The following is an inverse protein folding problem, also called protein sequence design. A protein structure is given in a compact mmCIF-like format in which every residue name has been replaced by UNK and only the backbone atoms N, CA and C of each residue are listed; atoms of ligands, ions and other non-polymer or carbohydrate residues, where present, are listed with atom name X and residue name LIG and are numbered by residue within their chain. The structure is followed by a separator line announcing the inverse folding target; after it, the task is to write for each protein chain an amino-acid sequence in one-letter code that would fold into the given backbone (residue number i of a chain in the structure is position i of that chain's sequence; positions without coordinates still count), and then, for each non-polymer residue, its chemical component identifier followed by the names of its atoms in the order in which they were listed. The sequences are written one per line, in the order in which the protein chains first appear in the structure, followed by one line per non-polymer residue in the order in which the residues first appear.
data_IF_556400756970
#
_entry.id   IF_556400756970
#
_cell.length_a   1.000
_cell.length_b   1.000
_cell.length_c   1.000
_cell.angle_alpha   90.00
_cell.angle_beta   90.00
_cell.angle_gamma   90.00
#
_symmetry.space_group_name_H-M   'P 1'
#
loop_
_entity.id
_entity.type
_entity.pdbx_description
1 polymer ?
#
# COMPACT_ATOMS: atom_id res chain seq x y z
N UNK A 1 -15.30 19.34 -14.41
CA UNK A 1 -15.20 17.90 -14.21
C UNK A 1 -14.98 16.65 -15.75
N UNK A 2 -14.12 15.86 -15.06
CA UNK A 2 -13.41 15.23 -16.22
C UNK A 2 -13.58 13.83 -15.56
N UNK A 3 -14.68 13.54 -16.09
CA UNK A 3 -14.89 11.85 -15.99
C UNK A 3 -13.66 11.35 -16.92
N UNK A 4 -12.78 10.39 -15.87
CA UNK A 4 -12.26 9.21 -16.93
C UNK A 4 -12.89 8.10 -16.67
N UNK A 5 -13.41 7.75 -17.41
CA UNK A 5 -13.78 6.33 -17.47
C UNK A 5 -12.41 5.40 -17.92
N UNK A 6 -12.33 4.63 -16.85
CA UNK A 6 -11.62 3.40 -17.64
C UNK A 6 -11.75 2.24 -18.16
N UNK A 7 -11.32 2.96 -19.47
CA UNK A 7 -10.72 1.44 -20.64
C UNK A 7 -9.72 1.18 -20.78
N UNK A 8 -9.86 -0.30 -20.57
CA UNK A 8 -8.96 -1.02 -20.69
C UNK A 8 -7.53 -1.35 -19.62
N UNK A 9 -7.60 -2.62 -19.34
CA UNK A 9 -6.24 -3.48 -18.47
C UNK A 9 -5.42 -2.63 -17.75
N UNK A 10 -5.45 -1.41 -17.28
CA UNK A 10 -4.79 -0.81 -16.18
C UNK A 10 -4.07 -2.09 -15.12
N UNK A 11 -2.69 -1.66 -15.40
CA UNK A 11 -1.17 -2.25 -14.16
C UNK A 11 -1.63 -2.34 -12.97
N UNK A 12 -2.45 -3.71 -12.17
CA UNK A 12 -2.77 -4.06 -11.44
C UNK A 12 -1.85 -4.64 -10.68
N UNK A 13 -1.23 -4.81 -9.66
CA UNK A 13 -0.45 -5.77 -8.55
C UNK A 13 -0.97 -6.03 -7.10
N UNK A 14 -1.27 -7.48 -6.88
CA UNK A 14 -1.78 -8.05 -5.68
C UNK A 14 -0.14 -8.75 -4.92
N UNK A 15 -0.67 -8.54 -3.85
CA UNK A 15 0.90 -9.26 -3.29
C UNK A 15 0.54 -9.23 -1.91
N UNK A 16 0.84 -9.86 -1.27
CA UNK A 16 1.13 -10.11 0.60
C UNK A 16 1.98 -8.88 1.14
N UNK A 17 1.82 -8.30 1.90
CA UNK A 17 2.27 -7.09 2.58
C UNK A 17 4.06 -8.08 3.01
N UNK A 18 3.93 -9.13 3.84
CA UNK A 18 4.87 -10.29 3.90
C UNK A 18 5.66 -10.77 3.11
N UNK A 19 5.28 -10.92 1.50
CA UNK A 19 5.99 -11.39 0.36
C UNK A 19 6.48 -10.31 0.25
N UNK A 20 6.09 -8.68 -0.25
CA UNK A 20 6.22 -7.94 -0.11
C UNK A 20 7.53 -7.47 -0.31
N UNK A 21 8.08 -7.19 1.39
CA UNK A 21 8.88 -7.16 2.30
C UNK A 21 10.24 -8.15 2.22
N UNK A 22 9.71 -9.43 2.10
CA UNK A 22 10.82 -10.42 1.26
C UNK A 22 11.45 -10.58 0.19
N UNK A 23 10.23 -9.58 -1.00
CA UNK A 23 10.90 -9.50 -1.97
C UNK A 23 11.94 -8.08 -2.45
N UNK A 24 11.85 -7.21 -1.33
CA UNK A 24 12.78 -6.38 -0.94
C UNK A 24 13.91 -6.46 -0.40
N UNK A 25 13.71 -7.02 0.65
CA UNK A 25 15.02 -7.32 1.26
C UNK A 25 15.64 -8.63 0.14
N UNK A 26 15.05 -9.16 -0.37
CA UNK A 26 16.31 -9.74 -1.49
C UNK A 26 16.66 -9.11 -2.70
N UNK A 27 15.89 -8.20 -3.22
CA UNK A 27 15.77 -6.84 -4.09
C UNK A 27 17.16 -6.18 -3.50
N UNK A 28 17.35 -6.21 -2.39
CA UNK A 28 18.87 -5.13 -1.45
C UNK A 28 19.59 -6.17 -1.84
N UNK A 29 19.69 -7.49 -1.52
CA UNK A 29 20.74 -8.52 -2.00
C UNK A 29 21.62 -8.91 -3.39
N UNK A 30 20.44 -8.97 -4.24
CA UNK A 30 20.81 -8.78 -5.75
C UNK A 30 20.73 -7.18 -6.28
N UNK A 31 20.90 -5.96 -5.30
CA UNK A 31 20.99 -5.34 -5.70
C UNK A 31 20.02 -4.52 -6.84
N UNK A 32 18.84 -5.10 -7.07
CA UNK A 32 17.44 -5.02 -7.82
C UNK A 32 16.62 -3.87 -6.96
N UNK A 33 17.18 -3.50 -5.93
CA UNK A 33 15.77 -2.75 -5.12
C UNK A 33 15.41 -1.28 -5.68
N UNK A 34 16.46 -0.52 -6.29
CA UNK A 34 16.19 0.50 -7.02
C UNK A 34 15.11 0.50 -8.06
N UNK A 35 15.61 -1.01 -9.06
CA UNK A 35 14.37 -1.31 -10.15
C UNK A 35 13.09 -1.76 -9.59
N UNK A 36 12.69 -2.27 -8.13
CA UNK A 36 11.94 -3.11 -8.18
C UNK A 36 11.10 -1.30 -7.23
N UNK A 37 11.24 -0.39 -6.79
CA UNK A 37 10.41 0.62 -6.46
C UNK A 37 9.86 1.32 -7.94
N UNK A 38 10.82 1.53 -8.54
CA UNK A 38 10.39 1.79 -9.78
C UNK A 38 9.37 1.75 -10.35
N UNK A 39 9.41 -0.28 -10.27
CA UNK A 39 8.30 -0.77 -11.18
C UNK A 39 7.05 -0.63 -10.38
N UNK A 40 6.89 -0.84 -9.01
CA UNK A 40 5.59 -0.20 -7.77
C UNK A 40 5.26 0.66 -8.00
N UNK A 41 6.18 1.84 -8.22
CA UNK A 41 5.83 3.09 -8.56
C UNK A 41 4.71 3.22 -9.56
N UNK A 42 5.07 2.29 -10.82
CA UNK A 42 4.27 2.37 -12.35
C UNK A 42 3.09 1.96 -12.51
N UNK A 43 2.88 1.10 -11.04
CA UNK A 43 1.39 -0.05 -11.20
C UNK A 43 0.25 1.19 -10.75
N UNK A 44 -0.42 1.05 -11.65
CA UNK A 44 -2.03 2.06 -11.19
C UNK A 44 -2.86 1.65 -10.03
N UNK A 45 -2.50 0.31 -9.74
CA UNK A 45 -3.32 -0.10 -8.68
C UNK A 45 -2.46 -1.25 -8.36
N UNK A 46 -2.29 -0.95 -6.89
CA UNK A 46 -1.19 -2.02 -5.91
C UNK A 46 -1.65 -2.61 -4.91
N UNK A 47 -2.42 -3.19 -4.78
CA UNK A 47 -2.89 -3.94 -3.79
C UNK A 47 -2.49 -5.02 -2.57
N UNK A 48 -2.32 -4.53 -1.37
CA UNK A 48 -1.26 -4.77 -0.61
C UNK A 48 -2.41 -5.59 0.55
N UNK A 49 -2.07 -6.72 0.82
CA UNK A 49 -2.71 -7.76 1.82
C UNK A 49 -2.68 -8.39 2.78
N UNK A 50 -2.82 -8.98 3.71
CA UNK A 50 -2.54 -8.97 4.87
C UNK A 50 -1.54 -8.17 5.46
N UNK A 51 -2.23 -7.10 5.46
CA UNK A 51 -1.55 -5.64 6.57
C UNK A 51 -1.65 -6.20 8.15
N UNK A 52 -0.81 -5.68 8.88
CA UNK A 52 -0.72 -5.98 10.49
C UNK A 52 -0.74 -7.54 11.13
N UNK A 53 0.14 -8.32 9.95
CA UNK A 53 0.01 -10.13 10.43
C UNK A 53 1.56 -10.27 10.87
N UNK A 54 2.51 -9.87 10.17
CA UNK A 54 3.60 -10.17 10.46
C UNK A 54 4.44 -8.64 11.72
N UNK A 55 5.35 -8.81 12.13
CA UNK A 55 6.13 -7.99 12.84
C UNK A 55 7.24 -7.43 11.83
N UNK A 56 7.43 -5.68 11.66
CA UNK A 56 8.35 -5.66 11.13
C UNK A 56 9.71 -5.05 11.59
N UNK A 57 10.88 -5.25 11.13
CA UNK A 57 11.99 -4.89 11.35
C UNK A 57 12.37 -3.88 10.74
N UNK A 58 13.48 -2.90 11.00
CA UNK A 58 12.95 -1.57 10.70
C UNK A 58 13.40 -1.37 9.31
N UNK A 59 14.24 -2.11 8.59
CA UNK A 59 14.63 -2.26 7.08
C UNK A 59 13.50 -2.22 6.59
N UNK A 60 12.44 -3.38 6.83
CA UNK A 60 11.14 -3.57 6.33
C UNK A 60 9.94 -1.88 6.62
N UNK A 61 10.50 -1.29 7.61
CA UNK A 61 9.63 0.04 7.69
C UNK A 61 10.17 1.13 7.04
N UNK A 62 11.49 1.33 6.74
CA UNK A 62 11.89 2.17 5.68
C UNK A 62 11.55 1.79 4.38
N UNK A 63 11.91 0.48 3.90
CA UNK A 63 11.11 0.05 2.60
C UNK A 63 10.06 0.25 2.18
N UNK A 64 8.95 0.07 3.22
CA UNK A 64 7.50 0.64 3.06
C UNK A 64 7.50 1.94 2.59
N UNK A 65 7.88 2.81 3.54
CA UNK A 65 8.00 4.37 3.44
C UNK A 65 8.36 4.97 2.19
N UNK A 66 9.48 3.61 1.10
CA UNK A 66 9.80 4.54 0.11
C UNK A 66 8.74 3.99 -1.07
N UNK A 67 8.08 2.75 -0.47
CA UNK A 67 7.14 2.34 -1.16
C UNK A 67 6.33 3.33 -1.47
N UNK A 68 5.69 3.35 -0.26
CA UNK A 68 4.26 4.69 0.31
C UNK A 68 4.91 5.82 -0.57
N UNK A 69 5.94 6.45 0.21
CA UNK A 69 6.48 7.47 -0.76
C UNK A 69 6.12 8.13 -2.08
N UNK A 70 6.67 6.90 -2.75
CA UNK A 70 7.10 6.92 -4.34
C UNK A 70 5.31 7.18 -5.04
N UNK A 71 4.81 6.55 -4.46
CA UNK A 71 2.96 5.98 -5.40
C UNK A 71 2.20 7.51 -4.17
N UNK A 72 1.92 8.03 -3.07
CA UNK A 72 1.44 9.16 -2.67
C UNK A 72 1.05 9.85 -3.33
N UNK A 73 -0.07 10.40 -3.79
CA UNK A 73 -0.48 11.55 -4.94
C UNK A 73 -0.33 10.88 -6.44
N UNK A 74 -0.20 10.05 -6.67
CA UNK A 74 0.43 9.35 -7.96
C UNK A 74 -0.09 8.49 -8.48
N UNK A 75 -0.58 7.53 -7.73
CA UNK A 75 -0.93 5.74 -8.10
C UNK A 75 -2.15 5.36 -7.12
N UNK A 76 -2.89 4.78 -7.19
CA UNK A 76 -3.56 3.88 -6.01
C UNK A 76 -3.09 2.39 -5.12
N UNK A 77 -3.03 2.76 -4.29
CA UNK A 77 -2.62 1.83 -3.46
C UNK A 77 -3.87 1.39 -2.77
N UNK A 78 -4.05 0.22 -2.25
CA UNK A 78 -5.31 -0.71 -1.35
C UNK A 78 -4.45 -1.42 -0.65
N UNK A 79 -5.04 -1.15 0.78
CA UNK A 79 -4.46 -2.38 2.02
C UNK A 79 -5.72 -2.70 2.22
N UNK A 80 -5.69 -3.78 2.29
CA UNK A 80 -6.27 -4.94 3.50
C UNK A 80 -5.68 -5.42 4.72
N UNK A 81 -6.73 -5.20 5.86
CA UNK A 81 -6.19 -5.66 7.09
C UNK A 81 -7.33 -6.12 8.24
N UNK A 82 -6.42 -6.95 8.72
CA UNK A 82 -7.37 -7.94 9.53
C UNK A 82 -7.06 -6.81 11.25
N UNK A 83 -6.33 -6.26 11.17
CA UNK A 83 -5.61 -5.04 12.30
C UNK A 83 -6.35 -4.33 12.39
N UNK A 84 -7.59 -3.20 13.41
CA UNK A 84 -8.02 -2.67 13.44
C UNK A 84 -7.19 -1.13 12.99
N UNK A 85 -7.69 -0.07 12.53
CA UNK A 85 -6.42 0.96 12.01
C UNK A 85 -6.19 1.48 13.26
N UNK A 86 -6.89 1.93 14.73
CA UNK A 86 -6.03 2.47 15.20
C UNK A 86 -5.17 1.54 15.72
N UNK A 87 -4.34 0.22 15.56
CA UNK A 87 -3.54 -0.44 15.95
C UNK A 87 -2.41 -0.21 14.88
N UNK A 88 -2.24 0.31 13.69
CA UNK A 88 -1.72 0.32 12.99
C UNK A 88 -0.20 1.20 13.13
N UNK A 89 -0.67 2.18 14.27
CA UNK A 89 0.87 2.82 14.45
C UNK A 89 1.33 2.02 15.84
N UNK A 90 0.93 1.53 16.65
CA UNK A 90 1.76 0.80 17.71
C UNK A 90 2.48 -0.59 16.71
N UNK A 91 1.51 -1.28 15.62
CA UNK A 91 2.20 -2.32 14.86
C UNK A 91 3.26 -1.81 13.68
N UNK A 92 3.51 -0.36 13.92
CA UNK A 92 4.83 0.34 13.23
C UNK A 92 6.02 0.04 14.05
N UNK A 93 5.99 0.00 15.17
CA UNK A 93 6.43 0.23 16.02
C UNK A 93 7.89 1.22 16.24
N UNK A 94 7.63 2.07 15.40
CA UNK A 94 8.40 3.25 15.59
C UNK A 94 7.54 4.53 15.21
N UNK A 95 7.82 5.46 16.18
CA UNK A 95 6.34 6.16 15.85
C UNK A 95 7.05 7.49 15.02
N UNK A 96 8.40 7.48 14.48
CA UNK A 96 8.41 8.44 13.50
C UNK A 96 7.99 7.68 11.92
N UNK A 97 8.70 6.57 11.67
CA UNK A 97 7.97 6.45 10.42
C UNK A 97 6.74 5.60 10.45
N UNK A 98 5.95 5.28 11.79
CA UNK A 98 4.88 5.57 11.82
C UNK A 98 3.78 6.90 11.18
N UNK A 99 4.06 7.99 11.81
CA UNK A 99 3.62 9.07 11.72
C UNK A 99 3.75 9.83 10.36
N UNK A 100 5.03 9.43 9.94
CA UNK A 100 5.31 9.54 8.36
C UNK A 100 4.66 8.52 6.73
N UNK A 101 4.45 7.41 7.49
CA UNK A 101 3.58 6.35 6.50
C UNK A 101 2.12 6.47 7.14
N UNK A 102 1.68 6.40 8.10
CA UNK A 102 0.17 7.05 7.73
C UNK A 102 -0.08 8.13 7.83
N UNK A 103 0.45 9.47 7.50
CA UNK A 103 0.28 10.60 6.77
C UNK A 103 0.14 10.41 5.65
N UNK A 104 0.99 9.73 4.91
CA UNK A 104 0.87 9.74 3.48
C UNK A 104 -0.40 8.17 2.73
N UNK A 105 -0.51 7.50 3.69
CA UNK A 105 -1.70 6.28 3.56
C UNK A 105 -3.25 6.97 4.27
N UNK A 106 -3.21 7.46 5.26
CA UNK A 106 -4.29 8.10 6.12
C UNK A 106 -5.24 9.46 5.26
N UNK A 107 -4.35 10.44 4.86
CA UNK A 107 -4.69 11.37 4.64
C UNK A 107 -5.58 11.95 3.68
N UNK A 108 -5.82 10.98 3.04
CA UNK A 108 -6.94 10.83 1.68
C UNK A 108 -7.74 9.76 1.40
N UNK A 109 -7.86 9.02 2.54
CA UNK A 109 -8.50 7.70 2.38
C UNK A 109 -10.40 7.34 2.35
N UNK A 110 -10.20 7.05 1.01
CA UNK A 110 -11.65 6.05 0.75
C UNK A 110 -11.82 5.14 1.29
N UNK A 111 -12.08 5.25 2.78
CA UNK A 111 -12.58 3.82 3.45
C UNK A 111 -13.73 3.27 3.33
N UNK A 112 -13.25 2.01 2.93
CA UNK A 112 -14.46 0.51 2.76
C UNK A 112 -14.59 -0.43 3.75
N UNK A 113 -15.56 -0.07 4.57
CA UNK A 113 -15.83 -0.93 5.97
C UNK A 113 -16.40 -2.05 5.27
N UNK A 114 -15.79 -3.06 4.64
CA UNK A 114 -16.85 -4.40 3.82
C UNK A 114 -17.01 -5.51 4.98
N UNK A 115 -18.55 -5.39 5.10
CA UNK A 115 -19.37 -6.38 5.76
C UNK A 115 -19.43 -7.69 4.81
N UNK A 116 -20.48 -8.69 5.02
CA UNK A 116 -20.06 -9.79 4.40
C UNK A 116 -21.18 -9.42 3.02
N UNK A 117 -21.56 -8.42 2.84
CA UNK A 117 -22.86 -7.91 1.52
C UNK A 117 -22.60 -7.05 0.42
N UNK A 118 -21.00 -6.28 0.45
CA UNK A 118 -21.13 -5.41 -0.98
C UNK A 118 -20.52 -5.69 -1.89
N UNK A 119 -19.95 -5.42 -3.10
CA UNK A 119 -20.39 -5.24 -4.42
C UNK A 119 -18.81 -4.67 -4.48
N UNK A 120 -18.23 -4.89 -5.43
CA UNK A 120 -16.77 -4.70 -5.27
C UNK A 120 -16.24 -3.31 -6.77
N UNK A 121 -17.24 -2.73 -6.54
CA UNK A 121 -17.41 -1.80 -7.95
C UNK A 121 -17.07 -0.27 -7.59
N UNK A 122 -16.49 -0.10 -6.20
CA UNK A 122 -16.77 1.39 -6.02
C UNK A 122 -15.05 1.90 -6.08
N UNK A 123 -14.49 1.77 -6.93
CA UNK A 123 -12.95 1.99 -6.73
C UNK A 123 -12.58 2.55 -8.04
N UNK A 124 -12.34 3.68 -8.49
CA UNK A 124 -12.24 4.96 -9.45
C UNK A 124 -11.77 6.34 -8.94
N UNK A 125 -10.56 6.89 -9.30
CA UNK A 125 -9.78 8.01 -9.40
C UNK A 125 -8.78 8.15 -8.03
N UNK A 126 -8.15 7.16 -8.33
CA UNK A 126 -6.46 7.72 -8.10
C UNK A 126 -6.63 7.57 -6.67
N UNK A 127 -6.97 7.11 -5.48
CA UNK A 127 -6.82 7.58 -4.14
C UNK A 127 -6.89 5.83 -3.53
N UNK A 128 -6.28 6.17 -2.34
CA UNK A 128 -5.98 4.93 -1.37
C UNK A 128 -7.12 4.36 -0.86
N UNK A 129 -7.54 3.37 -0.86
CA UNK A 129 -8.41 2.29 -0.38
C UNK A 129 -8.18 1.43 0.88
N UNK A 130 -8.61 1.85 2.05
CA UNK A 130 -8.52 0.76 2.84
C UNK A 130 -9.78 0.00 3.51
N UNK A 131 -9.48 -1.38 3.67
CA UNK A 131 -10.70 -2.39 3.52
C UNK A 131 -10.22 -3.12 4.66
#
# INVERSE_FOLDING_TARGET
MRSRHAAKGSPRYYVRAARLFEELRIAHGDGSFTRRLAQLAKIDVLLLDDWGLQELDQSARNDLLEVIDDRVCSRSTIITSQLPLEHWHAWLQDPTLADAILDRLVHQPHRLSIRPTLDFNAICDGRLVLV
#
